data_IF_136553031099
#
_entry.id   IF_136553031099
#
_cell.length_a   1.000
_cell.length_b   1.000
_cell.length_c   1.000
_cell.angle_alpha   90.00
_cell.angle_beta   90.00
_cell.angle_gamma   90.00
#
_symmetry.space_group_name_H-M   'P 1'
#
loop_
_entity.id
_entity.type
_entity.pdbx_description
1 polymer ?
#
# COMPACT_ATOMS: atom_id res chain seq x y z
N UNK A 1 -11.74 9.76 11.80
CA UNK A 1 -11.69 9.73 10.74
C UNK A 1 -11.56 9.11 9.07
N UNK A 2 -10.59 8.57 9.51
CA UNK A 2 -9.50 7.30 8.53
C UNK A 2 -10.58 5.75 8.70
N UNK A 3 -11.02 5.39 9.84
CA UNK A 3 -11.70 4.16 9.51
C UNK A 3 -13.33 4.31 8.76
N UNK A 4 -13.74 5.41 8.94
CA UNK A 4 -15.27 5.20 8.52
C UNK A 4 -15.23 5.74 6.68
N UNK A 5 -13.55 6.02 5.92
CA UNK A 5 -13.30 6.22 4.91
C UNK A 5 -13.06 4.56 4.24
N UNK A 6 -12.14 3.80 4.92
CA UNK A 6 -11.46 2.78 5.02
C UNK A 6 -12.81 1.49 4.67
N UNK A 7 -14.59 1.86 5.70
CA UNK A 7 -15.30 1.34 5.40
C UNK A 7 -15.66 1.02 3.64
N UNK A 8 -15.51 2.06 3.06
CA UNK A 8 -15.94 2.68 1.72
C UNK A 8 -14.91 1.48 0.95
N UNK A 9 -14.01 1.52 0.84
CA UNK A 9 -13.12 0.68 0.20
C UNK A 9 -13.37 -0.59 0.62
N UNK A 10 -13.70 -1.16 2.04
CA UNK A 10 -13.94 -3.01 1.85
C UNK A 10 -15.02 -3.30 1.01
N UNK A 11 -15.90 -2.43 1.00
CA UNK A 11 -17.45 -2.81 -0.46
C UNK A 11 -16.19 -2.56 -1.68
N UNK A 12 -15.58 -1.89 -1.56
CA UNK A 12 -15.06 -2.32 -2.98
C UNK A 12 -14.18 -3.01 -3.68
N UNK A 13 -13.21 -3.70 -2.39
CA UNK A 13 -12.31 -4.41 -2.39
C UNK A 13 -13.28 -6.09 -2.42
N UNK A 14 -14.00 -5.97 -1.62
CA UNK A 14 -15.01 -7.00 -1.68
C UNK A 14 -15.66 -7.49 -2.89
N UNK A 15 -15.98 -6.66 -3.82
CA UNK A 15 -16.23 -6.66 -5.09
C UNK A 15 -14.85 -6.82 -6.25
N UNK A 16 -14.11 -6.02 -6.06
CA UNK A 16 -13.17 -6.23 -6.78
C UNK A 16 -12.16 -7.75 -6.82
N UNK A 17 -11.70 -7.87 -5.73
CA UNK A 17 -11.10 -8.98 -5.32
C UNK A 17 -11.97 -9.43 -4.25
N UNK A 18 -12.74 -10.78 -3.88
CA UNK A 18 -13.05 -11.39 -3.05
C UNK A 18 -11.62 -12.26 -1.64
N UNK A 19 -10.62 -12.79 -2.47
CA UNK A 19 -10.02 -13.31 -2.32
C UNK A 19 -9.06 -12.30 -1.43
N UNK A 20 -8.89 -11.40 -1.82
CA UNK A 20 -7.91 -10.43 -0.99
C UNK A 20 -8.34 -9.72 0.34
N UNK A 21 -10.19 -9.94 0.14
CA UNK A 21 -10.70 -9.75 1.50
C UNK A 21 -10.96 -10.07 1.97
N UNK A 22 -10.98 -11.45 1.94
CA UNK A 22 -10.99 -12.63 2.42
C UNK A 22 -9.35 -13.08 3.61
N UNK A 23 -8.60 -12.20 3.04
CA UNK A 23 -7.28 -12.49 3.24
C UNK A 23 -6.93 -11.24 4.59
N UNK A 24 -7.79 -10.38 4.16
CA UNK A 24 -7.94 -9.06 5.31
C UNK A 24 -8.49 -9.49 6.26
N UNK A 25 -9.71 -10.44 6.25
CA UNK A 25 -10.40 -10.85 7.40
C UNK A 25 -9.99 -12.03 8.09
N UNK A 26 -8.97 -12.46 7.44
CA UNK A 26 -7.58 -13.53 8.31
C UNK A 26 -6.60 -13.00 8.56
N UNK A 27 -6.48 -12.34 7.68
CA UNK A 27 -5.33 -11.11 9.26
C UNK A 27 -6.44 -10.54 10.24
N UNK A 28 -6.95 -10.02 10.38
CA UNK A 28 -7.77 -9.94 11.25
C UNK A 28 -8.30 -10.25 12.52
N UNK A 29 -8.91 -11.76 12.19
CA UNK A 29 -8.48 -12.49 12.90
C UNK A 29 -7.40 -13.30 13.80
N UNK A 30 -6.38 -13.37 13.09
CA UNK A 30 -4.88 -13.70 13.39
C UNK A 30 -4.73 -12.25 14.53
N UNK A 31 -4.58 -10.97 13.74
CA UNK A 31 -4.10 -10.52 15.05
C UNK A 31 -5.13 -10.05 15.51
N UNK A 32 -6.11 -10.11 15.98
CA UNK A 32 -7.18 -10.04 16.70
C UNK A 32 -7.65 -8.30 16.89
N UNK A 33 -7.54 -8.07 15.61
CA UNK A 33 -7.40 -6.26 15.34
C UNK A 33 -8.55 -6.49 14.75
N UNK A 34 -9.22 -5.14 14.43
CA UNK A 34 -10.81 -5.39 13.71
C UNK A 34 -10.11 -5.15 11.85
N UNK A 35 -11.18 -5.70 11.42
CA UNK A 35 -11.14 -5.68 9.63
C UNK A 35 -11.00 -4.37 9.43
N UNK A 36 -11.39 -3.29 9.88
CA UNK A 36 -11.69 -1.73 9.51
C UNK A 36 -10.12 -1.07 9.60
N UNK A 37 -9.46 -1.39 10.59
CA UNK A 37 -8.38 -1.13 10.77
C UNK A 37 -7.16 -1.69 10.23
N UNK A 38 -6.92 -2.87 9.89
CA UNK A 38 -6.43 -3.82 8.79
C UNK A 38 -7.13 -3.20 7.35
N UNK A 39 -8.09 -2.64 6.78
CA UNK A 39 -8.85 -2.08 5.79
C UNK A 39 -7.72 -0.77 5.72
N UNK A 40 -7.65 0.05 6.85
CA UNK A 40 -7.47 1.29 6.77
C UNK A 40 -5.84 0.88 7.01
N UNK A 41 -5.06 0.38 6.97
CA UNK A 41 -3.68 0.26 6.95
C UNK A 41 -3.40 -0.32 5.18
N UNK A 42 -4.13 -0.90 4.44
CA UNK A 42 -4.33 -1.37 3.50
C UNK A 42 -4.23 -0.66 2.16
N UNK A 43 -5.42 0.52 2.50
CA UNK A 43 -5.87 1.46 1.63
C UNK A 43 -4.83 3.10 2.64
N UNK A 44 -3.74 2.69 3.04
CA UNK A 44 -2.97 3.95 3.45
C UNK A 44 -2.85 4.81 2.44
N UNK A 45 -2.23 4.61 1.32
CA UNK A 45 -2.37 5.31 0.19
C UNK A 45 -3.77 5.97 -0.53
N UNK A 46 -4.83 4.94 -1.49
CA UNK A 46 -5.79 5.60 -1.11
C UNK A 46 -6.63 6.77 -0.72
N UNK A 47 -6.29 6.42 1.02
CA UNK A 47 -6.96 7.63 2.14
C UNK A 47 -6.01 8.52 2.15
N UNK A 48 -4.62 8.74 2.01
CA UNK A 48 -3.85 10.00 2.06
C UNK A 48 -4.01 10.65 0.80
N UNK A 49 -3.48 9.82 -0.74
CA UNK A 49 -4.09 11.14 -2.02
C UNK A 49 -5.51 11.55 -2.40
N UNK A 50 -6.59 10.56 -1.81
CA UNK A 50 -7.59 11.01 -1.67
C UNK A 50 -8.00 12.24 -0.94
N UNK A 51 -7.15 12.77 0.23
CA UNK A 51 -7.07 13.84 1.03
C UNK A 51 -6.16 14.73 0.79
N UNK A 52 -5.07 14.66 -0.03
CA UNK A 52 -4.10 15.30 -0.51
C UNK A 52 -5.14 16.29 -1.63
N UNK A 53 -5.81 15.66 -2.53
CA UNK A 53 -6.31 15.73 -3.55
C UNK A 53 -7.44 16.96 -3.65
N UNK A 54 -7.83 16.62 -2.31
CA UNK A 54 -9.18 17.22 -1.80
C UNK A 54 -9.26 18.24 -0.81
N UNK A 55 -7.89 18.63 -0.52
CA UNK A 55 -7.72 19.41 0.23
C UNK A 55 -6.91 20.60 -0.52
N UNK A 56 -6.66 20.62 -1.76
CA UNK A 56 -5.53 21.15 -2.49
C UNK A 56 -4.47 21.13 -2.40
N UNK A 57 -3.76 20.45 -1.21
CA UNK A 57 -2.40 20.55 -0.51
C UNK A 57 -1.73 19.90 -1.49
N UNK A 58 -0.25 20.11 -1.82
CA UNK A 58 0.33 19.50 -2.72
C UNK A 58 1.10 18.87 -1.68
N UNK A 59 1.84 17.04 -1.76
CA UNK A 59 2.07 16.59 -0.88
C UNK A 59 3.39 17.36 -0.47
N UNK A 60 3.59 17.25 0.91
CA UNK A 60 4.62 18.07 1.43
C UNK A 60 5.56 17.17 1.15
N UNK A 61 7.24 17.41 1.15
CA UNK A 61 8.16 16.65 0.59
C UNK A 61 8.64 15.88 1.94
N UNK A 62 7.66 14.45 1.90
CA UNK A 62 8.02 13.71 2.98
C UNK A 62 8.73 12.45 2.56
N UNK A 63 9.96 11.72 3.72
CA UNK A 63 11.01 10.97 2.84
C UNK A 63 10.65 9.89 2.69
N UNK A 64 9.05 9.62 2.00
CA UNK A 64 8.53 8.65 0.98
C UNK A 64 9.32 8.38 -0.53
N UNK A 65 9.47 7.43 -0.55
CA UNK A 65 10.31 7.09 -2.11
C UNK A 65 10.54 5.81 -2.47
N UNK A 66 10.96 5.66 -3.35
CA UNK A 66 12.25 4.52 -3.68
C UNK A 66 12.79 4.82 -5.36
N UNK A 67 13.47 3.95 -5.03
CA UNK A 67 14.51 4.12 -6.01
C UNK A 67 14.18 2.22 -6.59
N UNK A 68 14.15 2.00 -7.83
CA UNK A 68 14.23 0.63 -8.55
C UNK A 68 14.81 0.95 -9.49
N UNK A 69 15.35 -0.18 -9.91
CA UNK A 69 16.13 -0.66 -11.40
C UNK A 69 15.88 -2.50 -11.69
N UNK A 70 15.78 -2.05 -13.02
CA UNK A 70 15.87 -3.54 -13.80
C UNK A 70 17.29 -3.45 -14.37
N UNK A 71 17.40 -4.68 -14.68
CA UNK A 71 18.52 -5.08 -15.73
C UNK A 71 18.15 -6.18 -16.71
N UNK A 72 18.46 -6.34 -17.81
CA UNK A 72 17.69 -7.56 -18.72
C UNK A 72 19.24 -8.41 -18.90
N UNK A 73 19.32 -9.80 -18.94
CA UNK A 73 19.83 -10.63 -19.69
C UNK A 73 21.06 -10.40 -20.26
N UNK A 74 21.15 -9.37 -21.30
CA UNK A 74 22.27 -8.74 -21.95
C UNK A 74 23.22 -7.62 -21.01
N UNK A 75 22.72 -7.39 -20.31
CA UNK A 75 23.28 -5.84 -19.14
C UNK A 75 23.87 -7.24 -18.30
N UNK A 76 23.99 -8.03 -18.03
CA UNK A 76 24.28 -9.11 -16.80
C UNK A 76 25.44 -9.95 -16.34
N UNK A 77 26.04 -9.87 -15.87
CA UNK A 77 27.50 -10.80 -15.98
C UNK A 77 26.80 -12.54 -16.10
N UNK A 78 25.64 -13.16 -15.41
CA UNK A 78 25.13 -14.31 -15.41
C UNK A 78 24.07 -14.18 -16.61
N UNK A 79 23.45 -13.91 -17.34
CA UNK A 79 22.55 -13.84 -18.18
C UNK A 79 20.95 -14.26 -17.44
N UNK A 80 21.14 -13.25 -16.16
CA UNK A 80 19.75 -13.76 -15.60
C UNK A 80 18.79 -11.81 -15.01
N UNK A 81 17.44 -12.05 -15.56
CA UNK A 81 16.83 -10.69 -15.24
C UNK A 81 16.87 -10.26 -13.56
N UNK A 82 17.60 -9.16 -13.47
CA UNK A 82 17.72 -8.69 -12.05
C UNK A 82 16.45 -7.57 -11.96
N UNK A 83 15.87 -7.95 -11.11
CA UNK A 83 14.97 -6.49 -10.91
C UNK A 83 15.27 -6.31 -8.91
N UNK A 84 15.58 -4.79 -8.89
CA UNK A 84 15.51 -4.55 -7.46
C UNK A 84 15.13 -3.06 -6.88
N UNK A 85 14.71 -2.99 -5.61
CA UNK A 85 14.22 -1.35 -5.65
C UNK A 85 14.71 -1.20 -4.07
N UNK A 86 15.36 0.02 -3.58
CA UNK A 86 14.79 0.00 -2.11
C UNK A 86 13.75 0.69 -1.84
N UNK A 87 13.02 1.12 -0.47
CA UNK A 87 11.90 1.49 -0.08
C UNK A 87 12.04 2.68 0.93
N UNK A 88 12.37 3.61 0.21
CA UNK A 88 12.63 4.76 1.54
C UNK A 88 11.58 5.12 2.10
N UNK A 89 11.66 4.85 3.71
CA UNK A 89 10.58 5.54 5.06
C UNK A 89 11.33 5.80 5.76
N UNK A 90 10.08 6.84 6.91
CA UNK A 90 9.89 6.97 8.18
C UNK A 90 10.89 6.13 9.18
N UNK A 91 12.42 6.55 9.80
CA UNK A 91 12.78 5.28 10.40
C UNK A 91 12.01 5.74 11.58
N UNK A 92 11.38 6.65 12.19
CA UNK A 92 10.68 6.34 13.34
C UNK A 92 9.49 5.76 13.37
N UNK A 93 8.73 5.09 12.89
CA UNK A 93 7.25 4.73 12.77
C UNK A 93 7.31 3.23 12.68
#
# INVERSE_FOLDING_TARGET
MALSRAAKYVQVIRRASPGYARMMEGVALGSKTKLLEIAALNVRYELMYSQFAKAGLKPLPLSDGCTAFGAMPEATVRHHVLLAQNWDWIPQV
#
